data_IF_370797601935
#
_entry.id   IF_370797601935
#
_cell.length_a   1.000
_cell.length_b   1.000
_cell.length_c   1.000
_cell.angle_alpha   90.00
_cell.angle_beta   90.00
_cell.angle_gamma   90.00
#
_symmetry.space_group_name_H-M   'P 1'
#
loop_
_entity.id
_entity.type
_entity.pdbx_description
1 polymer ?
#
# COMPACT_ATOMS: atom_id res chain seq x y z
N UNK A 1 11.68 -20.93 2.62
CA UNK A 1 12.01 -19.26 1.89
C UNK A 1 11.43 -19.64 0.41
N UNK A 2 10.48 -18.93 0.05
CA UNK A 2 9.99 -19.33 -0.83
C UNK A 2 10.52 -18.57 -1.65
N UNK A 3 10.91 -18.90 -3.53
CA UNK A 3 11.14 -17.94 -4.55
C UNK A 3 9.99 -16.90 -4.94
N UNK A 4 8.67 -17.09 -4.39
CA UNK A 4 7.80 -15.94 -4.65
C UNK A 4 7.92 -14.35 -4.31
N UNK A 5 9.08 -14.28 -3.26
CA UNK A 5 8.79 -12.83 -2.19
C UNK A 5 10.45 -12.32 -3.53
N UNK A 6 10.67 -12.65 -4.49
CA UNK A 6 11.80 -12.28 -4.96
C UNK A 6 11.18 -11.41 -6.11
N UNK A 7 10.07 -10.99 -5.98
CA UNK A 7 8.98 -10.22 -6.74
C UNK A 7 9.19 -8.45 -6.78
N UNK A 8 8.89 -8.44 -5.16
CA UNK A 8 8.41 -7.00 -5.00
C UNK A 8 8.70 -5.86 -4.64
N UNK A 9 10.70 -6.05 -5.12
CA UNK A 9 11.49 -4.93 -3.96
C UNK A 9 11.82 -3.68 -5.17
N UNK A 10 11.18 -2.65 -5.62
CA UNK A 10 11.76 -1.66 -6.43
C UNK A 10 12.96 -1.27 -6.43
N UNK A 11 13.64 -0.53 -5.19
CA UNK A 11 14.77 -0.41 -5.02
C UNK A 11 15.70 -1.67 -4.85
N UNK A 12 15.62 -2.82 -4.00
CA UNK A 12 16.21 -3.89 -4.04
C UNK A 12 16.72 -4.57 -5.63
N UNK A 13 15.71 -4.64 -6.10
CA UNK A 13 16.12 -4.80 -7.32
C UNK A 13 16.76 -4.40 -8.39
N UNK A 14 16.68 -2.58 -8.62
CA UNK A 14 17.61 -2.00 -8.83
C UNK A 14 18.96 -2.14 -8.13
N UNK A 15 19.31 -2.19 -6.87
CA UNK A 15 20.71 -2.21 -6.50
C UNK A 15 21.11 -3.60 -6.47
N UNK A 16 20.36 -4.42 -6.89
CA UNK A 16 21.27 -6.05 -7.21
C UNK A 16 21.46 -5.89 -8.87
N UNK A 17 20.74 -5.56 -9.77
CA UNK A 17 21.09 -5.53 -11.08
C UNK A 17 22.06 -3.96 -11.39
N UNK A 18 21.95 -3.15 -10.32
CA UNK A 18 23.35 -1.95 -10.28
C UNK A 18 24.69 -2.83 -10.14
N UNK A 19 24.80 -3.48 -8.95
CA UNK A 19 25.86 -3.99 -8.01
C UNK A 19 26.81 -5.41 -9.44
N UNK A 20 25.47 -6.11 -9.54
CA UNK A 20 25.73 -6.74 -11.10
C UNK A 20 26.31 -5.96 -12.16
N UNK A 21 25.76 -5.02 -12.80
CA UNK A 21 26.72 -4.39 -13.92
C UNK A 21 27.59 -3.80 -13.42
N UNK A 22 27.91 -3.14 -12.14
CA UNK A 22 29.04 -2.56 -11.86
C UNK A 22 30.50 -3.25 -11.62
N UNK A 23 29.91 -4.72 -11.02
CA UNK A 23 30.80 -6.38 -11.34
C UNK A 23 31.42 -6.25 -12.45
N UNK A 24 30.43 -6.76 -13.62
CA UNK A 24 31.06 -7.12 -15.15
C UNK A 24 31.54 -5.66 -15.93
N UNK A 25 31.38 -4.48 -15.22
CA UNK A 25 32.25 -3.50 -16.27
C UNK A 25 33.47 -3.09 -15.24
N UNK A 26 33.83 -3.75 -14.02
CA UNK A 26 34.82 -3.43 -13.44
C UNK A 26 35.99 -5.25 -13.96
N UNK A 27 34.94 -6.52 -14.03
CA UNK A 27 35.94 -7.66 -14.74
C UNK A 27 36.05 -7.13 -16.04
N UNK A 28 35.36 -6.63 -16.80
CA UNK A 28 35.37 -6.15 -18.41
C UNK A 28 36.81 -5.09 -18.53
N UNK A 29 36.97 -3.83 -17.77
CA UNK A 29 37.89 -3.54 -17.50
C UNK A 29 39.51 -4.09 -16.79
N UNK A 30 39.36 -5.05 -16.39
CA UNK A 30 40.15 -5.37 -15.41
C UNK A 30 40.72 -6.71 -16.86
N UNK A 31 39.90 -7.13 -17.95
CA UNK A 31 40.15 -8.20 -18.93
C UNK A 31 40.99 -7.48 -20.25
N UNK A 32 40.26 -6.06 -20.20
CA UNK A 32 41.01 -4.98 -21.69
C UNK A 32 42.36 -5.03 -21.03
N UNK A 33 42.86 -4.03 -19.60
CA UNK A 33 43.90 -4.21 -19.27
C UNK A 33 45.28 -5.07 -19.33
N UNK A 34 44.29 -6.58 -18.67
CA UNK A 34 45.05 -8.04 -18.93
C UNK A 34 45.33 -7.69 -20.48
N UNK A 35 44.55 -8.18 -21.26
CA UNK A 35 44.54 -8.05 -23.07
C UNK A 35 45.54 -7.06 -23.31
N UNK A 36 45.59 -5.52 -23.10
CA UNK A 36 46.64 -4.54 -22.93
C UNK A 36 47.71 -4.95 -23.12
N UNK A 37 48.11 -5.61 -21.72
CA UNK A 37 49.58 -6.04 -21.16
C UNK A 37 50.04 -7.05 -22.50
N UNK A 38 49.25 -8.22 -22.67
CA UNK A 38 49.37 -9.14 -23.55
C UNK A 38 50.07 -8.67 -25.09
N UNK A 39 48.94 -7.79 -25.25
CA UNK A 39 48.91 -7.37 -26.38
C UNK A 39 50.35 -6.23 -26.84
N UNK A 40 50.71 -5.99 -25.62
CA UNK A 40 51.96 -4.67 -25.74
C UNK A 40 53.21 -6.05 -25.89
N UNK A 41 53.25 -6.92 -25.53
CA UNK A 41 53.97 -8.46 -26.44
C UNK A 41 53.79 -8.93 -27.89
N UNK A 42 52.80 -8.64 -28.28
CA UNK A 42 52.75 -8.97 -30.14
C UNK A 42 52.85 -7.61 -30.81
N UNK A 43 52.54 -6.32 -30.40
CA UNK A 43 52.72 -4.99 -30.80
C UNK A 43 53.96 -4.84 -31.14
N UNK A 44 54.71 -5.33 -30.72
CA UNK A 44 56.27 -5.18 -31.21
C UNK A 44 56.67 -5.86 -32.75
N UNK A 45 55.25 -6.45 -32.83
CA UNK A 45 55.58 -7.39 -34.62
C UNK A 45 54.59 -6.82 -35.41
N UNK A 46 53.43 -5.79 -35.08
CA UNK A 46 52.85 -4.98 -36.13
C UNK A 46 52.57 -3.68 -35.47
N UNK A 47 53.80 -2.83 -35.33
CA UNK A 47 53.47 -1.37 -35.03
C UNK A 47 52.35 -0.69 -36.05
N UNK A 48 52.26 -0.71 -37.25
CA UNK A 48 50.76 0.22 -38.56
C UNK A 48 49.75 -0.23 -37.71
N UNK A 49 49.24 -1.32 -37.19
CA UNK A 49 47.81 -1.56 -37.04
C UNK A 49 47.75 -1.61 -35.38
N UNK A 50 48.41 -1.25 -34.69
CA UNK A 50 48.00 -1.34 -33.30
C UNK A 50 47.10 0.01 -32.83
N UNK A 51 46.80 1.06 -33.37
CA UNK A 51 45.91 2.01 -33.56
C UNK A 51 43.94 1.52 -33.48
N UNK A 52 44.17 0.66 -34.97
CA UNK A 52 43.00 0.11 -35.28
C UNK A 52 42.25 -0.88 -34.01
N UNK A 53 43.68 -2.07 -33.30
CA UNK A 53 43.46 -2.36 -32.15
C UNK A 53 42.78 -2.32 -30.86
N UNK A 54 43.41 -0.55 -30.87
CA UNK A 54 43.07 -0.24 -29.88
C UNK A 54 41.21 0.51 -29.98
N UNK A 55 41.43 1.20 -31.14
CA UNK A 55 39.55 1.28 -30.97
C UNK A 55 39.04 0.23 -31.16
N UNK A 56 39.22 -0.99 -31.83
CA UNK A 56 38.49 -2.18 -31.99
C UNK A 56 38.25 -2.62 -30.23
N UNK A 57 39.08 -2.52 -29.24
CA UNK A 57 38.88 -2.92 -28.27
C UNK A 57 37.72 -1.70 -27.36
N UNK A 58 38.37 -0.69 -27.46
CA UNK A 58 37.23 0.41 -26.94
C UNK A 58 35.70 0.27 -27.52
N UNK A 59 35.68 -0.07 -29.06
CA UNK A 59 34.36 0.24 -29.12
C UNK A 59 33.64 -1.27 -28.49
N UNK A 60 34.07 -2.47 -28.80
CA UNK A 60 33.63 -3.43 -27.74
C UNK A 60 33.17 -3.46 -26.38
N UNK A 61 34.20 -3.09 -25.62
CA UNK A 61 33.86 -2.64 -24.28
C UNK A 61 32.40 -1.49 -24.05
N UNK A 62 32.69 -0.74 -24.92
CA UNK A 62 31.25 -0.02 -25.15
C UNK A 62 30.27 -0.70 -25.51
N UNK A 63 30.33 -1.44 -26.22
CA UNK A 63 29.20 -2.63 -26.75
C UNK A 63 28.44 -3.29 -25.83
N UNK A 64 29.41 -4.03 -24.75
CA UNK A 64 29.10 -4.89 -23.58
C UNK A 64 28.36 -4.09 -22.94
N UNK A 65 29.22 -2.92 -22.52
CA UNK A 65 28.60 -2.00 -21.70
C UNK A 65 27.45 -1.37 -21.98
N UNK A 66 27.20 -0.69 -22.99
CA UNK A 66 25.85 -0.45 -23.27
C UNK A 66 24.92 -1.11 -23.17
N UNK A 67 25.23 -2.53 -23.74
CA UNK A 67 24.35 -4.14 -23.20
C UNK A 67 24.20 -4.36 -22.17
N UNK A 68 24.63 -4.54 -21.54
CA UNK A 68 24.91 -4.24 -19.72
C UNK A 68 23.69 -3.21 -19.29
N UNK A 69 24.31 -1.43 -19.23
CA UNK A 69 23.19 -0.93 -19.21
C UNK A 69 21.92 -0.74 -19.57
N UNK A 70 21.37 -1.83 -20.80
CA UNK A 70 20.20 -1.63 -21.11
C UNK A 70 19.08 -1.94 -20.50
N UNK A 71 19.39 -3.38 -19.50
CA UNK A 71 18.65 -3.45 -18.59
C UNK A 71 18.46 -2.51 -17.33
N UNK A 72 19.30 -2.10 -17.15
CA UNK A 72 19.27 -0.91 -15.65
C UNK A 72 18.07 0.06 -16.33
N UNK A 73 17.65 0.51 -17.60
CA UNK A 73 17.11 1.44 -18.19
C UNK A 73 15.49 1.28 -17.78
N UNK A 74 14.97 0.00 -18.00
CA UNK A 74 13.66 -0.33 -17.23
C UNK A 74 13.95 0.11 -16.07
N UNK A 75 14.32 -0.65 -15.04
CA UNK A 75 14.59 -0.22 -14.06
C UNK A 75 14.41 1.07 -13.34
N UNK A 76 14.89 2.30 -14.50
CA UNK A 76 14.94 3.52 -13.77
C UNK A 76 14.03 4.16 -13.61
N UNK A 77 12.75 3.69 -14.01
CA UNK A 77 11.31 4.25 -14.17
C UNK A 77 10.56 2.57 -14.20
N UNK A 78 9.75 2.64 -12.35
CA UNK A 78 9.36 1.15 -11.77
C UNK A 78 7.90 1.89 -11.63
N UNK A 79 6.81 1.50 -12.48
CA UNK A 79 5.73 1.67 -11.81
C UNK A 79 4.70 0.10 -11.58
N UNK A 80 3.83 0.37 -10.37
CA UNK A 80 3.14 -0.71 -9.50
C UNK A 80 1.68 -0.55 -9.40
N UNK A 81 0.93 -0.98 -9.83
CA UNK A 81 -0.59 -0.24 -9.49
C UNK A 81 -1.23 -1.41 -8.33
N UNK A 82 -1.68 -1.01 -7.08
CA UNK A 82 -2.64 -1.62 -6.01
C UNK A 82 -3.96 -1.02 -5.90
N UNK A 83 -4.63 -2.33 -6.44
CA UNK A 83 -6.21 -2.04 -6.10
C UNK A 83 -6.16 -2.30 -4.79
N UNK A 84 -7.54 -1.44 -3.99
CA UNK A 84 -8.44 -1.28 -3.02
C UNK A 84 -9.89 -1.80 -2.99
N UNK A 85 -10.38 -2.47 -2.53
CA UNK A 85 -12.14 -2.39 -2.51
C UNK A 85 -12.35 -2.05 -1.35
N UNK A 86 -13.43 -1.05 -1.35
CA UNK A 86 -14.41 -0.77 0.11
C UNK A 86 -15.68 -1.34 -0.27
N UNK A 87 -15.99 -2.65 0.85
CA UNK A 87 -17.26 -3.05 0.81
C UNK A 87 -18.49 -2.28 1.39
N UNK A 88 -19.44 -2.12 0.84
CA UNK A 88 -20.71 -1.75 1.67
C UNK A 88 -21.87 -2.18 1.27
N UNK A 89 -23.02 -2.33 2.45
CA UNK A 89 -24.84 -2.76 1.98
C UNK A 89 -24.97 -1.24 1.74
N UNK A 90 -25.82 -1.08 0.12
CA UNK A 90 -26.22 -0.08 -0.15
C UNK A 90 -27.70 -0.03 0.26
N UNK A 91 -28.15 -0.81 0.97
CA UNK A 91 -29.61 -0.59 1.18
C UNK A 91 -28.98 -0.11 3.07
N UNK A 92 -28.75 -0.39 3.27
CA UNK A 92 -28.32 0.11 5.19
C UNK A 92 -27.03 1.28 5.26
N UNK A 93 -26.55 1.60 3.90
CA UNK A 93 -25.75 2.35 3.97
C UNK A 93 -24.22 2.41 4.55
N UNK A 94 -24.03 0.84 4.77
CA UNK A 94 -22.98 0.43 6.24
C UNK A 94 -21.84 -0.25 5.14
N UNK A 95 -20.55 0.11 5.59
CA UNK A 95 -19.06 -0.44 5.14
C UNK A 95 -19.18 -1.45 5.81
N UNK A 96 -18.99 -2.52 5.42
CA UNK A 96 -19.01 -3.56 5.81
C UNK A 96 -17.28 -3.95 6.18
N UNK A 97 -16.76 -5.10 6.62
CA UNK A 97 -15.63 -5.33 7.33
C UNK A 97 -15.18 -6.78 6.61
N UNK A 98 -14.09 -6.78 6.48
CA UNK A 98 -13.36 -8.21 6.06
C UNK A 98 -12.27 -8.56 6.75
N UNK A 99 -12.41 -9.77 7.07
CA UNK A 99 -11.40 -10.33 8.34
C UNK A 99 -9.90 -9.71 7.65
N UNK A 100 -9.06 -9.55 8.42
CA UNK A 100 -7.46 -9.59 8.18
C UNK A 100 -7.67 -8.61 6.59
N UNK A 101 -8.25 -7.73 5.88
CA UNK A 101 -8.71 -6.67 4.96
C UNK A 101 -8.19 -5.09 5.48
N UNK A 102 -7.17 -5.17 5.98
CA UNK A 102 -7.14 -4.03 6.94
C UNK A 102 -7.52 -2.24 6.34
N UNK A 103 -7.35 -2.14 5.22
CA UNK A 103 -7.55 -1.00 4.26
C UNK A 103 -8.89 -0.72 4.30
N UNK A 104 -9.73 -1.47 3.61
CA UNK A 104 -11.43 -1.60 4.66
C UNK A 104 -11.87 -1.29 5.92
N UNK A 105 -11.52 -2.14 6.74
CA UNK A 105 -11.84 -1.71 7.76
C UNK A 105 -11.02 -0.55 8.79
N UNK A 106 -10.02 0.08 8.12
CA UNK A 106 -9.75 1.30 8.41
C UNK A 106 -10.26 2.70 7.88
N UNK A 107 -11.05 2.49 6.82
CA UNK A 107 -11.74 3.08 6.02
C UNK A 107 -13.37 3.09 6.70
N UNK A 108 -13.76 2.52 6.98
CA UNK A 108 -14.86 2.03 8.39
C UNK A 108 -14.47 2.61 9.26
N UNK A 109 -13.70 2.67 10.05
CA UNK A 109 -13.23 3.64 11.50
C UNK A 109 -13.25 4.67 11.39
N UNK A 110 -12.59 5.22 9.97
CA UNK A 110 -12.22 6.73 10.00
C UNK A 110 -13.84 7.41 9.58
N UNK A 111 -14.41 6.36 8.80
CA UNK A 111 -15.96 6.88 8.58
C UNK A 111 -17.04 6.89 9.94
N UNK A 112 -16.85 5.88 10.37
CA UNK A 112 -17.71 6.29 11.76
C UNK A 112 -16.91 7.24 12.49
N UNK A 113 -16.30 7.37 12.77
CA UNK A 113 -15.17 8.74 13.74
C UNK A 113 -15.76 9.67 13.39
N UNK A 114 -15.71 9.89 12.05
CA UNK A 114 -16.17 11.71 11.19
C UNK A 114 -17.68 11.74 11.57
N UNK A 115 -18.31 10.60 11.30
CA UNK A 115 -19.85 10.68 11.12
C UNK A 115 -20.44 10.97 13.09
N UNK A 116 -19.47 10.53 13.59
CA UNK A 116 -19.96 10.58 15.34
C UNK A 116 -19.42 11.95 15.61
N UNK A 117 -18.90 12.64 15.19
CA UNK A 117 -17.88 14.17 15.41
C UNK A 117 -18.99 15.01 14.70
N UNK A 118 -18.95 15.08 13.18
CA UNK A 118 -19.56 15.78 12.01
C UNK A 118 -20.94 15.69 12.15
N UNK A 119 -21.75 16.02 12.55
CA UNK A 119 -23.66 15.67 12.35
C UNK A 119 -23.87 17.00 11.09
N UNK A 120 -23.26 17.50 10.60
CA UNK A 120 -23.48 18.51 8.97
C UNK A 120 -23.26 16.96 8.32
N UNK A 121 -21.94 16.45 8.35
CA UNK A 121 -21.32 15.47 7.56
C UNK A 121 -22.13 14.15 7.70
N UNK A 122 -22.80 13.93 9.10
CA UNK A 122 -23.48 12.51 9.39
C UNK A 122 -25.05 12.46 8.37
N UNK A 123 -25.59 13.91 8.68
CA UNK A 123 -26.98 14.09 7.92
C UNK A 123 -26.74 13.87 6.05
N UNK A 124 -25.66 14.90 5.45
CA UNK A 124 -25.34 14.90 4.23
C UNK A 124 -24.51 13.05 3.74
N UNK A 125 -24.42 12.18 4.95
CA UNK A 125 -24.24 10.71 4.39
C UNK A 125 -25.76 9.72 4.60
N UNK A 126 -25.81 10.25 5.44
CA UNK A 126 -27.64 9.44 5.36
C UNK A 126 -28.41 10.05 4.42
N UNK A 127 -28.81 11.40 3.60
CA UNK A 127 -29.23 11.59 2.41
C UNK A 127 -29.27 11.20 1.76
N UNK A 128 -27.88 11.02 1.30
CA UNK A 128 -26.97 10.45 -0.22
C UNK A 128 -26.71 8.96 -0.34
N UNK A 129 -27.79 8.28 -1.01
CA UNK A 129 -27.26 7.05 -1.30
C UNK A 129 -25.97 6.31 -1.63
N UNK A 130 -25.31 5.51 -1.62
CA UNK A 130 -24.04 4.60 -1.88
C UNK A 130 -25.11 3.93 -3.09
N UNK A 131 -26.24 3.90 -3.95
CA UNK A 131 -26.81 3.18 -4.80
C UNK A 131 -26.60 4.50 -6.01
N UNK A 132 -26.26 5.49 -5.33
CA UNK A 132 -26.55 6.79 -6.94
C UNK A 132 -25.18 6.89 -7.49
N UNK A 133 -25.78 7.79 -8.74
CA UNK A 133 -24.64 7.83 -9.56
C UNK A 133 -22.94 8.57 -8.86
N UNK A 134 -21.92 8.47 -9.41
CA UNK A 134 -20.84 8.65 -8.93
C UNK A 134 -20.70 10.34 -8.36
N UNK A 135 -21.18 10.92 -8.43
CA UNK A 135 -21.20 12.52 -8.18
C UNK A 135 -21.99 13.03 -6.77
N UNK A 136 -22.39 11.78 -5.64
CA UNK A 136 -22.32 12.00 -4.71
C UNK A 136 -21.41 12.50 -3.34
N UNK A 137 -22.11 12.33 -2.71
CA UNK A 137 -21.34 13.29 -1.42
C UNK A 137 -20.81 12.03 -0.81
N UNK A 138 -21.42 10.80 -0.54
CA UNK A 138 -20.51 9.66 0.09
C UNK A 138 -19.29 9.33 -0.87
N UNK A 139 -19.39 9.31 -1.53
CA UNK A 139 -18.08 8.72 -2.56
C UNK A 139 -16.88 9.73 -2.37
N UNK A 140 -16.80 10.97 -1.99
CA UNK A 140 -15.83 12.50 -2.03
C UNK A 140 -15.93 11.71 -0.72
N UNK A 141 -16.70 11.56 0.20
CA UNK A 141 -16.14 11.27 1.55
C UNK A 141 -15.00 10.13 1.48
N UNK A 142 -15.38 8.93 0.95
CA UNK A 142 -14.63 7.60 1.31
C UNK A 142 -13.27 7.81 0.03
N UNK A 143 -13.25 8.29 -0.89
CA UNK A 143 -11.95 9.53 -1.47
C UNK A 143 -11.44 9.96 -0.15
N UNK A 144 -11.78 10.93 0.24
CA UNK A 144 -11.07 11.61 1.17
C UNK A 144 -10.38 10.57 2.42
N UNK A 145 -11.13 10.50 2.64
CA UNK A 145 -10.12 8.87 3.98
C UNK A 145 -9.54 8.23 3.53
N UNK A 146 -9.33 7.67 2.27
CA UNK A 146 -8.40 7.08 1.56
C UNK A 146 -7.00 7.56 1.40
N UNK A 147 -7.38 9.05 0.74
CA UNK A 147 -6.24 9.98 0.96
C UNK A 147 -6.09 10.09 2.05
N UNK A 148 -6.30 10.06 3.50
CA UNK A 148 -5.91 10.31 4.47
C UNK A 148 -5.07 9.06 5.15
N UNK A 149 -6.07 7.67 4.78
CA UNK A 149 -4.98 6.52 5.05
C UNK A 149 -3.88 6.38 4.53
N UNK A 150 -3.53 6.59 3.17
CA UNK A 150 -2.40 7.04 2.26
C UNK A 150 -1.29 7.47 2.59
N UNK A 151 -1.81 9.03 3.46
CA UNK A 151 -0.87 9.74 3.87
C UNK A 151 -0.18 9.40 5.35
N UNK A 152 -0.99 8.46 6.17
CA UNK A 152 -0.99 8.01 7.72
C UNK A 152 -0.13 6.69 7.22
N UNK A 153 -0.48 5.83 6.15
CA UNK A 153 -0.01 4.79 6.07
C UNK A 153 2.03 4.79 5.41
N UNK A 154 1.94 5.82 4.80
CA UNK A 154 3.29 6.52 4.18
C UNK A 154 3.48 7.27 5.20
N UNK A 155 3.76 7.92 6.33
CA UNK A 155 3.85 8.53 7.63
C UNK A 155 4.50 7.28 8.30
N UNK A 156 3.42 6.16 8.67
CA UNK A 156 4.09 4.96 9.27
C UNK A 156 5.05 4.58 8.95
N UNK A 157 5.34 4.04 7.94
CA UNK A 157 6.50 3.67 7.10
C UNK A 157 7.38 4.25 7.70
N UNK A 158 7.41 5.44 6.77
CA UNK A 158 8.81 6.08 7.24
C UNK A 158 9.22 6.40 8.54
N UNK A 159 8.27 6.52 9.56
CA UNK A 159 8.78 6.70 10.99
C UNK A 159 9.35 5.29 11.28
N UNK A 160 8.53 3.93 11.12
CA UNK A 160 9.17 2.83 11.55
C UNK A 160 10.51 2.17 10.51
N UNK A 161 10.72 3.47 9.38
CA UNK A 161 11.98 2.87 9.00
C UNK A 161 12.82 3.55 9.70
N UNK A 162 12.66 4.98 10.13
CA UNK A 162 13.56 5.73 10.77
C UNK A 162 13.80 6.14 12.08
N UNK A 163 12.98 5.07 13.12
CA UNK A 163 12.52 5.21 14.16
C UNK A 163 13.43 3.70 14.60
N UNK A 164 14.06 2.52 13.17
CA UNK A 164 14.97 1.31 13.05
C UNK A 164 16.41 2.04 13.68
N UNK A 165 16.99 1.50 14.87
CA UNK A 165 18.50 1.66 15.52
C UNK A 165 19.11 1.06 14.29
N UNK A 166 19.13 0.01 13.72
CA UNK A 166 19.80 -0.61 12.90
C UNK A 166 20.14 0.17 11.57
N UNK A 167 19.16 1.53 11.41
CA UNK A 167 19.05 2.06 10.06
C UNK A 167 19.92 3.73 11.08
N UNK A 168 19.78 4.17 12.55
CA UNK A 168 19.54 5.19 12.76
C UNK A 168 20.89 6.13 13.32
N UNK A 169 22.01 5.85 13.42
CA UNK A 169 23.05 6.43 13.68
C UNK A 169 23.63 7.66 12.91
N UNK A 170 23.43 7.74 11.76
CA UNK A 170 24.16 8.88 11.70
C UNK A 170 23.02 9.95 9.92
N UNK A 171 21.63 9.72 9.97
CA UNK A 171 20.70 10.49 9.77
C UNK A 171 20.37 11.29 9.89
N UNK A 172 20.41 12.81 9.32
CA UNK A 172 19.74 13.72 9.86
C UNK A 172 18.21 14.24 9.04
N UNK A 173 17.02 13.72 9.48
CA UNK A 173 15.79 13.69 9.58
C UNK A 173 14.83 14.95 9.72
N UNK A 174 14.67 15.13 8.50
CA UNK A 174 13.71 16.59 8.12
C UNK A 174 11.70 16.00 8.69
N UNK A 175 11.07 16.54 9.40
CA UNK A 175 10.17 16.34 9.60
C UNK A 175 9.25 17.50 9.09
N UNK A 176 8.46 17.18 8.43
CA UNK A 176 7.33 18.12 7.34
C UNK A 176 5.61 17.98 8.53
N UNK A 177 5.10 18.75 9.16
CA UNK A 177 3.80 18.62 10.11
C UNK A 177 2.25 19.26 9.35
N UNK A 178 1.40 18.70 10.09
CA UNK A 178 0.22 19.30 9.54
C UNK A 178 0.18 20.36 8.68
N UNK A 179 0.79 21.93 9.27
CA UNK A 179 1.14 23.31 8.62
C UNK A 179 1.19 22.81 7.05
N UNK A 180 2.16 22.28 6.59
CA UNK A 180 2.65 21.88 5.54
C UNK A 180 2.04 21.48 4.48
N UNK A 181 0.94 20.90 5.21
CA UNK A 181 0.03 19.48 3.55
C UNK A 181 -1.09 20.53 3.82
N UNK A 182 -1.85 21.53 4.66
CA UNK A 182 -3.05 22.47 5.08
C UNK A 182 -3.30 23.45 3.64
N UNK A 183 -2.21 24.28 3.10
CA UNK A 183 -2.90 24.30 2.23
C UNK A 183 -3.00 23.31 0.49
N UNK A 184 -2.68 21.87 0.40
CA UNK A 184 -2.96 21.23 -0.83
C UNK A 184 -4.32 20.19 0.19
N UNK A 185 -4.89 20.20 1.22
CA UNK A 185 -5.49 19.16 2.08
C UNK A 185 -6.61 19.80 2.99
N UNK A 186 -6.56 21.16 3.02
CA UNK A 186 -7.54 21.70 3.62
C UNK A 186 -8.88 21.83 3.19
N UNK A 187 -9.49 20.81 2.12
CA UNK A 187 -10.53 20.67 2.19
C UNK A 187 -11.03 19.10 2.20
N UNK A 188 -9.20 18.35 2.64
CA UNK A 188 -10.12 17.01 3.20
C UNK A 188 -10.53 16.94 4.45
N UNK A 189 -11.73 16.44 4.48
CA UNK A 189 -12.23 16.77 6.04
C UNK A 189 -11.84 15.73 7.20
N UNK A 190 -11.19 14.62 6.47
CA UNK A 190 -10.29 13.65 7.54
C UNK A 190 -9.30 14.41 7.90
N UNK A 191 -8.23 14.48 6.73
CA UNK A 191 -7.25 15.04 7.54
C UNK A 191 -7.13 16.87 7.85
N UNK A 192 -8.06 17.49 7.51
CA UNK A 192 -8.65 18.61 8.58
C UNK A 192 -9.12 18.08 10.23
N UNK A 193 -9.46 17.39 10.44
CA UNK A 193 -10.63 17.28 11.41
C UNK A 193 -9.51 16.04 12.48
N UNK A 194 -8.99 14.98 11.93
CA UNK A 194 -8.60 14.06 13.03
C UNK A 194 -6.87 14.80 13.24
N UNK A 195 -6.33 15.57 12.74
CA UNK A 195 -4.97 16.13 12.92
C UNK A 195 -5.37 17.41 13.77
N UNK A 196 -6.15 17.70 13.74
CA UNK A 196 -6.82 18.64 14.63
C UNK A 196 -6.54 18.83 15.90
N UNK A 197 -5.35 19.67 16.55
CA UNK A 197 -5.65 19.54 18.21
C UNK A 197 -6.80 19.35 19.23
N UNK A 198 -6.85 18.32 20.15
CA UNK A 198 -7.53 17.91 20.77
C UNK A 198 -8.18 19.14 21.43
N UNK A 199 -7.54 19.96 22.22
CA UNK A 199 -7.96 21.38 22.76
C UNK A 199 -8.78 21.89 22.71
N UNK A 200 -8.99 22.12 20.65
CA UNK A 200 -9.72 22.73 19.77
C UNK A 200 -11.06 21.91 19.46
N UNK A 201 -11.55 20.82 19.70
CA UNK A 201 -12.43 19.82 19.59
C UNK A 201 -13.21 19.34 20.32
N UNK A 202 -14.69 19.69 20.51
CA UNK A 202 -15.29 19.19 21.40
C UNK A 202 -15.14 17.84 21.90
N UNK A 203 -15.06 16.65 20.83
CA UNK A 203 -15.05 15.58 21.40
C UNK A 203 -13.67 15.29 22.84
N UNK A 204 -12.93 15.72 22.78
CA UNK A 204 -11.23 15.90 23.51
C UNK A 204 -11.62 16.58 24.56
N UNK A 205 -12.80 17.53 24.54
CA UNK A 205 -12.80 17.71 26.02
C UNK A 205 -12.56 17.76 27.92
N UNK A 206 -13.38 16.59 27.68
CA UNK A 206 -13.40 15.82 28.64
C UNK A 206 -12.91 14.54 28.54
N UNK A 207 -11.45 14.94 29.65
CA UNK A 207 -10.46 14.24 29.99
C UNK A 207 -8.70 13.94 29.37
N UNK A 208 -8.60 14.77 28.75
CA UNK A 208 -7.19 15.00 27.64
C UNK A 208 -6.13 15.88 28.36
N UNK A 209 -6.59 16.93 29.20
CA UNK A 209 -5.98 18.10 29.81
C UNK A 209 -5.13 17.59 31.01
N UNK A 210 -5.26 16.28 31.78
CA UNK A 210 -4.90 15.59 32.68
C UNK A 210 -3.45 14.97 31.75
N UNK A 211 -3.37 14.33 30.50
CA UNK A 211 -2.11 13.41 30.04
C UNK A 211 -1.49 14.68 29.42
N UNK A 212 -2.03 15.74 28.57
CA UNK A 212 -1.18 16.55 27.80
C UNK A 212 -0.40 17.70 29.33
N UNK A 213 -0.88 18.15 30.31
CA UNK A 213 -0.28 18.67 31.34
C UNK A 213 0.93 17.82 32.15
N UNK A 214 1.43 16.56 31.23
CA UNK A 214 2.60 15.99 32.02
C UNK A 214 3.60 15.85 30.84
N UNK A 215 3.27 16.91 29.77
CA UNK A 215 4.53 16.72 29.13
C UNK A 215 4.26 15.76 28.13
N UNK A 216 3.31 14.87 27.76
CA UNK A 216 3.84 13.54 27.11
C UNK A 216 2.92 13.84 25.61
N UNK A 217 3.63 13.65 24.75
CA UNK A 217 2.93 14.01 23.36
C UNK A 217 1.91 12.53 23.49
N UNK A 218 0.76 12.64 22.53
CA UNK A 218 -0.11 11.84 22.29
C UNK A 218 -0.19 12.10 20.99
N UNK A 219 0.08 10.58 19.96
CA UNK A 219 0.57 10.37 19.03
C UNK A 219 -1.18 10.33 18.27
N UNK A 220 -1.97 9.12 19.03
CA UNK A 220 -3.51 9.20 18.30
C UNK A 220 -4.02 8.84 19.98
N UNK A 221 -5.55 9.09 19.78
CA UNK A 221 -6.02 8.52 20.45
C UNK A 221 -7.88 8.94 20.17
N UNK A 222 -8.76 7.92 20.54
CA UNK A 222 -10.09 7.61 20.29
C UNK A 222 -10.48 8.48 21.85
N UNK A 223 -11.62 9.06 21.78
CA UNK A 223 -12.67 9.62 22.02
C UNK A 223 -13.98 9.15 22.84
N UNK A 224 -14.42 8.90 23.75
CA UNK A 224 -15.88 7.98 24.27
C UNK A 224 -17.05 8.02 22.96
N UNK A 225 -16.86 8.96 22.29
CA UNK A 225 -18.07 9.08 21.53
C UNK A 225 -17.28 8.47 20.10
N UNK A 226 -16.42 7.92 20.44
CA UNK A 226 -15.88 7.53 18.75
C UNK A 226 -15.02 8.26 17.63
N UNK A 227 -14.69 9.99 18.61
CA UNK A 227 -14.18 10.65 17.25
C UNK A 227 -12.55 10.45 17.83
N UNK A 228 -11.88 10.02 16.73
CA UNK A 228 -10.10 10.03 16.05
C UNK A 228 -9.43 11.37 15.95
N UNK A 229 -8.27 10.82 16.73
CA UNK A 229 -7.30 12.25 16.84
C UNK A 229 -5.93 11.21 16.44
N UNK A 230 -5.09 12.01 15.73
CA UNK A 230 -3.87 11.08 15.06
C UNK A 230 -2.71 12.91 15.31
N UNK A 231 -2.11 12.51 16.22
CA UNK A 231 -0.75 13.69 15.36
C UNK A 231 0.02 13.45 14.48
N UNK A 232 -0.13 14.16 13.09
CA UNK A 232 0.12 14.00 11.91
C UNK A 232 1.81 14.37 11.62
N UNK A 233 2.67 13.77 11.59
CA UNK A 233 3.71 14.37 10.74
C UNK A 233 4.34 13.11 10.01
N UNK A 234 5.31 13.50 8.99
CA UNK A 234 5.97 12.84 7.85
C UNK A 234 7.28 12.96 7.99
N UNK A 235 8.13 11.86 8.59
CA UNK A 235 9.74 11.85 8.63
C UNK A 235 10.51 11.81 7.43
N UNK A 236 10.97 12.49 6.62
CA UNK A 236 11.60 12.78 5.80
C UNK A 236 13.47 12.89 5.72
N UNK A 237 14.48 11.94 5.14
CA UNK A 237 15.99 12.90 4.72
C UNK A 237 15.87 13.91 4.54
N UNK A 238 16.72 15.30 4.89
CA UNK A 238 16.65 16.49 5.19
C UNK A 238 17.00 16.97 3.68
N UNK A 239 17.46 16.80 3.10
CA UNK A 239 17.26 17.02 1.70
C UNK A 239 15.94 16.55 0.53
N UNK A 240 14.71 15.87 1.23
CA UNK A 240 13.78 15.73 0.31
C UNK A 240 12.87 16.90 0.48
N UNK A 241 12.33 17.16 -0.86
CA UNK A 241 11.30 17.59 -1.26
C UNK A 241 9.96 17.23 -0.98
N UNK A 242 8.94 17.67 -0.54
CA UNK A 242 7.55 16.54 -0.64
C UNK A 242 6.43 17.68 -1.31
N UNK A 243 6.05 17.30 -2.19
CA UNK A 243 4.90 18.04 -2.74
C UNK A 243 3.81 17.56 -2.51
N UNK A 244 2.50 17.67 -3.04
CA UNK A 244 1.12 17.63 -2.43
C UNK A 244 0.42 18.41 -3.68
N UNK A 245 -0.24 17.60 -4.72
CA UNK A 245 -0.85 18.39 -5.48
C UNK A 245 -2.68 17.40 -5.33
N UNK A 246 -3.72 17.93 -4.83
CA UNK A 246 -4.97 18.00 -4.71
C UNK A 246 -5.53 18.36 -5.57
N UNK A 247 -6.43 17.49 -6.62
CA UNK A 247 -7.37 18.13 -7.73
C UNK A 247 -8.57 17.22 -7.42
N UNK A 248 -9.90 17.37 -7.29
CA UNK A 248 -11.08 16.98 -6.42
C UNK A 248 -10.92 15.60 -6.69
N UNK A 249 -10.78 15.17 -7.90
CA UNK A 249 -10.71 13.37 -7.96
C UNK A 249 -9.33 12.94 -7.89
N UNK A 250 -8.28 13.76 -7.78
CA UNK A 250 -6.96 12.93 -7.96
C UNK A 250 -5.60 13.88 -7.31
N UNK A 251 -5.25 12.60 -5.84
CA UNK A 251 -4.13 13.34 -5.43
C UNK A 251 -2.42 12.48 -5.69
N UNK A 252 -1.89 13.74 -5.44
CA UNK A 252 -0.35 13.56 -6.05
C UNK A 252 0.34 13.79 -5.09
N UNK A 253 0.93 12.85 -4.24
CA UNK A 253 2.04 13.29 -3.33
C UNK A 253 3.47 12.64 -4.13
N UNK A 254 3.98 13.63 -4.20
CA UNK A 254 5.37 13.69 -4.84
C UNK A 254 6.90 13.92 -3.76
N UNK A 255 7.53 12.77 -3.51
CA UNK A 255 8.56 12.89 -2.62
C UNK A 255 9.97 12.97 -3.62
N UNK A 256 10.55 13.90 -3.97
CA UNK A 256 11.91 13.81 -4.51
C UNK A 256 12.79 14.19 -3.83
N UNK A 257 13.86 13.55 -3.75
CA UNK A 257 15.54 12.96 -3.19
C UNK A 257 16.19 13.40 -4.13
N UNK A 258 17.92 13.35 -3.44
CA UNK A 258 19.02 13.45 -4.31
C UNK A 258 19.07 12.03 -5.15
N UNK A 259 18.42 11.36 -4.82
CA UNK A 259 18.70 9.70 -5.66
C UNK A 259 17.55 9.18 -6.52
N UNK A 260 15.99 9.81 -6.00
CA UNK A 260 14.66 9.07 -6.58
C UNK A 260 13.65 10.13 -6.52
N UNK A 261 12.74 10.20 -7.34
CA UNK A 261 11.60 10.59 -7.18
C UNK A 261 10.33 9.47 -6.82
N UNK A 262 9.58 9.85 -6.36
CA UNK A 262 8.54 8.58 -5.42
C UNK A 262 7.17 9.99 -5.92
N UNK A 263 6.35 8.96 -6.64
CA UNK A 263 5.12 9.73 -6.71
C UNK A 263 4.21 8.62 -6.78
N UNK A 264 3.01 9.13 -5.46
CA UNK A 264 1.99 8.83 -5.13
C UNK A 264 0.62 9.13 -6.10
N UNK A 265 -0.34 8.39 -6.66
CA UNK A 265 -1.25 8.99 -7.11
C UNK A 265 -2.61 7.94 -6.94
N UNK A 266 -3.41 8.52 -6.26
CA UNK A 266 -4.77 8.16 -6.29
C UNK A 266 -5.40 8.22 -7.32
N UNK A 267 -5.65 6.98 -8.11
CA UNK A 267 -7.08 7.02 -9.12
C UNK A 267 -8.14 6.23 -8.49
N UNK A 268 -9.66 7.20 -8.19
CA UNK A 268 -10.72 5.94 -7.88
C UNK A 268 -11.76 5.61 -8.79
N UNK A 269 -12.20 4.74 -8.79
CA UNK A 269 -12.95 4.49 -9.90
C UNK A 269 -13.87 3.05 -9.16
N UNK A 270 -15.33 3.61 -9.38
CA UNK A 270 -15.86 2.85 -8.47
C UNK A 270 -16.70 1.99 -10.07
N UNK A 271 -15.86 0.86 -10.10
CA UNK A 271 -16.43 0.03 -10.57
C UNK A 271 -17.93 -0.80 -9.95
N UNK A 272 -18.85 -1.06 -10.06
CA UNK A 272 -19.67 -2.07 -9.23
C UNK A 272 -19.23 -3.64 -9.61
N UNK A 273 -18.28 -3.77 -8.90
CA UNK A 273 -17.40 -5.24 -9.11
C UNK A 273 -18.44 -6.04 -8.16
N UNK A 274 -18.31 -7.25 -8.46
CA UNK A 274 -19.41 -8.59 -7.82
C UNK A 274 -18.30 -8.67 -6.16
N UNK A 275 -18.91 -8.54 -5.13
CA UNK A 275 -18.64 -8.69 -3.92
C UNK A 275 -18.42 -10.16 -3.85
N UNK A 276 -17.32 -10.98 -3.59
CA UNK A 276 -17.42 -12.37 -3.52
C UNK A 276 -17.98 -12.51 -2.11
N UNK A 277 -18.92 -13.32 -2.08
CA UNK A 277 -20.20 -13.45 -1.21
C UNK A 277 -19.77 -14.74 0.16
N UNK A 278 -19.23 -15.22 -0.22
CA UNK A 278 -18.04 -16.25 -0.11
C UNK A 278 -16.87 -16.04 1.27
N UNK A 279 -16.58 -14.81 0.63
CA UNK A 279 -15.39 -14.19 1.93
C UNK A 279 -16.31 -13.77 2.70
N UNK A 280 -17.32 -12.97 2.90
CA UNK A 280 -17.98 -12.42 4.11
C UNK A 280 -18.31 -13.40 5.10
N UNK A 281 -19.23 -14.77 4.44
CA UNK A 281 -18.96 -16.09 5.00
C UNK A 281 -18.22 -16.78 5.89
N UNK A 282 -16.77 -16.89 5.32
CA UNK A 282 -15.71 -17.34 5.99
C UNK A 282 -15.47 -15.68 7.30
N UNK A 283 -15.46 -14.73 6.80
CA UNK A 283 -14.96 -13.79 7.68
C UNK A 283 -16.22 -13.86 9.41
N UNK A 284 -17.31 -14.07 9.07
CA UNK A 284 -18.26 -13.99 9.55
C UNK A 284 -18.55 -12.44 9.59
N UNK A 285 -18.83 -11.77 8.53
CA UNK A 285 -19.21 -10.02 8.64
C UNK A 285 -20.66 -9.92 8.05
N UNK A 286 -21.31 -11.01 8.22
CA UNK A 286 -22.67 -11.09 7.90
C UNK A 286 -23.17 -12.16 8.84
N UNK A 287 -24.46 -11.70 9.46
CA UNK A 287 -24.85 -12.05 10.66
C UNK A 287 -26.41 -12.84 10.08
N UNK A 288 -26.79 -12.48 8.84
CA UNK A 288 -27.95 -13.28 7.94
C UNK A 288 -27.88 -13.72 7.11
N UNK A 289 -28.46 -14.88 6.71
CA UNK A 289 -27.77 -15.96 5.62
C UNK A 289 -28.82 -15.13 4.07
N UNK A 290 -29.84 -14.42 4.79
CA UNK A 290 -30.30 -13.41 3.44
C UNK A 290 -28.92 -12.19 2.65
N UNK A 291 -28.67 -12.83 1.42
CA UNK A 291 -27.80 -12.57 0.74
C UNK A 291 -28.04 -11.22 0.71
N UNK A 292 -26.93 -10.29 1.39
CA UNK A 292 -27.01 -8.87 1.35
C UNK A 292 -27.11 -8.83 -0.42
N UNK A 293 -27.56 -7.51 -0.36
CA UNK A 293 -27.21 -6.63 -1.67
C UNK A 293 -25.25 -6.18 -1.32
N UNK A 294 -24.55 -6.47 -1.65
CA UNK A 294 -23.34 -6.09 -1.44
C UNK A 294 -22.84 -5.50 -2.45
N UNK A 295 -21.88 -4.26 -2.50
CA UNK A 295 -21.21 -3.67 -3.36
C UNK A 295 -20.07 -3.58 -2.98
N UNK A 296 -19.23 -3.58 -4.33
CA UNK A 296 -17.62 -3.17 -4.13
C UNK A 296 -17.27 -1.26 -4.58
N UNK A 297 -16.38 -0.93 -4.15
CA UNK A 297 -15.85 0.57 -4.97
C UNK A 297 -14.56 0.61 -4.94
N UNK A 298 -13.34 0.19 -6.05
CA UNK A 298 -12.79 0.48 -6.07
C UNK A 298 -11.95 1.41 -6.18
N UNK A 299 -10.38 1.15 -5.47
CA UNK A 299 -9.85 2.55 -5.16
C UNK A 299 -8.25 1.91 -5.38
N UNK A 300 -7.56 2.48 -6.64
CA UNK A 300 -6.31 2.50 -7.73
C UNK A 300 -5.30 3.30 -6.95
N UNK A 301 -4.29 2.75 -6.19
CA UNK A 301 -2.92 3.46 -6.23
C UNK A 301 -2.30 2.82 -7.15
N UNK A 302 -1.53 4.04 -7.75
CA UNK A 302 -0.28 3.91 -8.51
C UNK A 302 0.66 4.42 -7.58
N UNK A 303 2.00 3.70 -7.76
CA UNK A 303 3.10 4.32 -7.28
C UNK A 303 3.94 4.28 -8.30
N UNK A 304 4.75 5.44 -8.54
CA UNK A 304 6.11 5.52 -9.84
C UNK A 304 7.36 5.93 -8.91
N UNK A 305 8.42 5.40 -8.80
CA UNK A 305 9.68 5.08 -8.74
C UNK A 305 10.64 5.39 -10.07
N UNK A 306 10.97 6.91 -9.90
CA UNK A 306 12.00 7.45 -10.84
C UNK A 306 13.36 7.26 -10.44
N UNK A 307 14.35 6.87 -10.82
CA UNK A 307 15.74 6.92 -10.20
C UNK A 307 16.52 7.82 -11.09
N UNK A 308 16.86 8.75 -10.42
CA UNK A 308 18.31 9.58 -10.99
C UNK A 308 19.18 8.89 -11.32
N UNK A 309 19.56 9.15 -13.32
CA UNK A 309 20.28 8.21 -13.46
C UNK A 309 21.75 7.91 -12.93
N UNK A 310 22.18 9.19 -12.70
CA UNK A 310 23.99 9.18 -12.68
C UNK A 310 23.84 9.43 -11.00
N UNK A 311 22.83 9.62 -10.40
CA UNK A 311 23.28 9.51 -8.86
C UNK A 311 22.58 8.22 -8.42
N UNK A 312 21.75 7.71 -8.65
CA UNK A 312 21.20 6.21 -8.00
C UNK A 312 22.41 5.19 -8.73
N UNK A 313 23.08 5.15 -9.71
CA UNK A 313 24.11 4.33 -10.03
C UNK A 313 25.62 3.77 -9.43
N UNK A 314 26.01 5.67 -8.96
CA UNK A 314 27.11 5.36 -7.92
C UNK A 314 27.21 6.00 -6.93
N UNK A 315 25.94 6.19 -6.03
CA UNK A 315 26.07 6.66 -4.85
C UNK A 315 25.92 5.14 -3.97
N UNK A 316 26.55 5.32 -2.98
CA UNK A 316 26.10 3.99 -1.80
C UNK A 316 24.92 4.72 -0.62
N UNK A 317 24.38 5.90 -1.08
CA UNK A 317 23.04 6.27 -0.39
C UNK A 317 21.58 6.09 -0.69
N UNK A 318 21.67 5.29 -1.54
CA UNK A 318 20.84 4.78 -2.37
C UNK A 318 19.67 3.71 -1.29
N UNK A 319 20.82 2.60 -0.82
CA UNK A 319 19.76 2.14 0.71
C UNK A 319 19.41 2.55 1.22
N UNK A 320 19.55 3.85 1.71
CA UNK A 320 18.49 5.12 2.50
C UNK A 320 16.81 4.84 2.02
N UNK A 321 16.99 4.12 1.01
CA UNK A 321 15.75 4.48 0.18
C UNK A 321 14.48 3.44 0.27
N UNK A 322 15.43 1.78 1.38
CA UNK A 322 14.86 1.28 1.47
C UNK A 322 13.21 1.05 1.76
N UNK A 323 12.95 2.10 2.61
CA UNK A 323 11.69 2.63 2.48
C UNK A 323 10.43 2.18 2.06
N UNK A 324 11.31 2.72 0.43
CA UNK A 324 10.08 2.62 -0.85
C UNK A 324 9.73 1.22 -0.70
N UNK A 325 10.69 0.45 -0.59
CA UNK A 325 10.18 -1.33 -0.72
C UNK A 325 9.19 -1.59 0.11
N UNK A 326 9.47 -1.01 1.70
CA UNK A 326 8.78 -1.42 3.17
C UNK A 326 7.17 -0.75 2.38
N UNK A 327 7.08 0.39 1.78
CA UNK A 327 6.03 0.70 1.68
C UNK A 327 4.92 -0.05 0.08
N UNK A 328 6.06 -0.61 -0.51
CA UNK A 328 5.04 -1.36 -1.34
C UNK A 328 5.02 -2.69 -0.78
N UNK A 329 5.20 -3.42 0.34
CA UNK A 329 4.92 -3.76 1.06
C UNK A 329 3.70 -3.40 1.64
N UNK A 330 3.85 -2.62 2.66
CA UNK A 330 2.96 -2.35 3.19
C UNK A 330 1.21 -2.27 2.52
N UNK A 331 1.36 -1.71 1.47
CA UNK A 331 0.23 -1.06 0.23
C UNK A 331 -0.18 -3.04 -0.30
N UNK A 332 0.71 -3.78 -0.60
CA UNK A 332 0.40 -5.18 -0.96
C UNK A 332 -0.20 -5.78 -0.23
N UNK A 333 0.33 -6.20 1.75
CA UNK A 333 -0.24 -6.67 2.46
C UNK A 333 -1.45 -6.08 2.90
N UNK A 334 -1.69 -4.90 2.73
CA UNK A 334 -3.00 -4.09 3.70
C UNK A 334 -4.09 -3.48 2.60
N UNK A 335 -3.91 -3.15 1.49
CA UNK A 335 -4.83 -2.51 0.79
C UNK A 335 -4.99 -2.94 -0.86
N UNK A 336 -3.66 -4.13 -1.05
CA UNK A 336 -4.15 -4.99 -2.34
C UNK A 336 -4.99 -5.77 -2.20
N UNK A 337 -6.05 -5.67 -3.10
CA UNK A 337 -7.26 -6.76 -2.34
C UNK A 337 -7.05 -8.09 -3.51
N UNK A 338 -6.06 -7.73 -4.71
CA UNK A 338 -6.03 -9.30 -5.65
C UNK A 338 -4.78 -10.02 -4.82
N UNK A 339 -4.15 -9.49 -4.07
CA UNK A 339 -2.52 -10.30 -2.70
C UNK A 339 -3.62 -10.75 -1.37
N UNK A 340 -4.88 -9.96 -0.75
CA UNK A 340 -5.61 -10.05 -0.09
C UNK A 340 -6.23 -11.74 -0.31
N UNK A 341 -6.91 -11.49 -1.68
CA UNK A 341 -7.77 -12.52 -1.80
C UNK A 341 -6.92 -14.03 -2.45
N UNK A 342 -5.76 -13.54 -3.07
CA UNK A 342 -5.03 -14.71 -2.75
C UNK A 342 -4.10 -15.17 -1.93
N UNK A 343 -4.25 -14.75 -0.64
CA UNK A 343 -3.74 -15.54 0.38
C UNK A 343 -4.48 -15.97 0.72
N UNK A 344 -6.14 -16.03 1.13
CA UNK A 344 -7.10 -16.28 1.75
C UNK A 344 -7.57 -17.19 0.86
N UNK A 345 -7.64 -17.47 -0.39
CA UNK A 345 -7.81 -18.42 -1.51
C UNK A 345 -8.37 -19.72 -0.70
N UNK A 346 -7.36 -20.35 -0.34
CA UNK A 346 -7.13 -21.27 0.29
C UNK A 346 -7.59 -22.01 1.72
N UNK A 347 -7.47 -20.60 2.46
CA UNK A 347 -8.49 -21.20 3.58
C UNK A 347 -10.16 -21.23 4.03
N UNK A 348 -10.70 -20.29 2.79
CA UNK A 348 -11.70 -20.26 2.09
C UNK A 348 -12.41 -21.15 1.98
N UNK A 349 -11.41 -21.72 1.14
CA UNK A 349 -11.72 -23.75 0.56
C UNK A 349 -12.10 -24.29 1.55
N UNK A 350 -11.29 -24.65 2.74
CA UNK A 350 -11.08 -25.30 3.45
C UNK A 350 -12.23 -25.03 4.44
N UNK A 351 -12.74 -23.59 4.89
CA UNK A 351 -13.77 -23.46 5.20
C UNK A 351 -15.40 -23.87 4.89
N UNK A 352 -14.97 -23.63 3.42
CA UNK A 352 -16.46 -23.52 2.97
C UNK A 352 -16.79 -25.71 2.75
N UNK A 353 -15.80 -26.31 2.85
CA UNK A 353 -15.58 -27.71 2.70
C UNK A 353 -16.25 -28.23 4.00
N UNK A 354 -15.72 -27.37 5.05
CA UNK A 354 -15.85 -27.85 6.58
C UNK A 354 -17.49 -27.78 6.73
N UNK A 355 -17.90 -26.60 6.14
CA UNK A 355 -19.44 -26.09 6.57
C UNK A 355 -20.29 -26.86 5.67
N UNK A 356 -19.62 -27.67 4.47
CA UNK A 356 -20.46 -28.23 4.02
C UNK A 356 -20.95 -29.75 4.07
N UNK A 357 -19.81 -30.37 4.71
CA UNK A 357 -19.75 -31.65 5.48
C UNK A 357 -20.65 -31.74 6.59
N UNK A 358 -20.25 -30.27 7.63
CA UNK A 358 -21.38 -29.97 8.93
C UNK A 358 -22.68 -30.11 7.78
N UNK A 359 -23.03 -29.52 6.97
CA UNK A 359 -24.81 -29.23 6.66
C UNK A 359 -25.11 -30.82 6.28
N UNK A 360 -24.34 -31.21 5.53
CA UNK A 360 -24.40 -32.85 5.09
C UNK A 360 -24.72 -34.04 6.37
N UNK A 361 -24.18 -34.10 7.26
CA UNK A 361 -23.95 -34.33 8.13
C UNK A 361 -25.33 -34.11 8.84
N UNK A 362 -25.79 -33.23 9.20
CA UNK A 362 -27.12 -32.50 10.01
C UNK A 362 -28.52 -33.27 8.79
N UNK A 363 -28.25 -32.66 7.50
CA UNK A 363 -29.35 -33.38 6.57
C UNK A 363 -29.55 -34.74 6.98
N UNK A 364 -28.44 -35.56 7.08
CA UNK A 364 -28.75 -37.04 6.97
C UNK A 364 -29.27 -37.21 8.37
N UNK A 365 -28.82 -36.54 9.65
CA UNK A 365 -29.72 -36.69 11.00
C UNK A 365 -31.23 -36.72 11.00
N UNK A 366 -31.54 -35.67 10.20
CA UNK A 366 -32.84 -35.17 10.08
C UNK A 366 -33.61 -36.21 9.22
N UNK A 367 -33.14 -36.37 8.35
CA UNK A 367 -33.87 -37.53 7.36
C UNK A 367 -33.76 -39.12 8.50
N UNK A 368 -32.95 -38.90 8.96
CA UNK A 368 -32.96 -40.09 9.53
C UNK A 368 -34.08 -40.16 10.80
N UNK A 369 -34.13 -39.17 11.70
CA UNK A 369 -35.26 -38.95 12.67
C UNK A 369 -36.72 -38.74 11.77
N UNK A 370 -36.89 -38.10 10.84
CA UNK A 370 -38.20 -38.35 9.83
C UNK A 370 -37.99 -39.43 9.82
N UNK A 371 -37.38 -40.25 9.49
CA UNK A 371 -37.76 -41.70 8.85
C UNK A 371 -37.98 -42.76 9.85
N UNK A 372 -37.89 -42.68 11.30
CA UNK A 372 -37.77 -42.92 12.03
C UNK A 372 -39.45 -42.44 13.29
N UNK A 373 -39.36 -41.48 13.19
CA UNK A 373 -41.29 -40.71 13.51
C UNK A 373 -42.34 -41.46 12.39
N UNK A 374 -41.68 -41.31 11.16
CA UNK A 374 -42.58 -42.19 10.04
C UNK A 374 -42.93 -43.86 10.42
N UNK A 375 -41.96 -44.44 10.72
CA UNK A 375 -42.26 -45.89 11.29
C UNK A 375 -43.16 -45.92 12.39
N UNK A 376 -43.06 -45.46 13.87
CA UNK A 376 -44.00 -45.15 14.84
C UNK A 376 -45.16 -44.94 14.60
N UNK A 377 -45.28 -43.87 13.80
CA UNK A 377 -46.90 -43.71 13.60
C UNK A 377 -47.58 -44.46 12.47
N UNK A 378 -46.96 -45.82 11.81
CA UNK A 378 -48.02 -46.40 11.14
C UNK A 378 -47.78 -48.18 12.31
N UNK A 379 -47.45 -48.14 13.72
CA UNK A 379 -47.76 -49.04 14.62
C UNK A 379 -48.71 -48.58 15.62
N UNK A 380 -49.65 -47.39 14.94
CA UNK A 380 -50.60 -46.83 16.44
C UNK A 380 -51.79 -47.00 15.45
N UNK A 381 -51.79 -47.80 14.81
CA UNK A 381 -53.21 -47.76 13.51
C UNK A 381 -53.26 -49.24 13.72
N UNK A 382 -53.24 -50.35 14.56
CA UNK A 382 -53.76 -51.72 14.34
C UNK A 382 -54.09 -52.11 15.85
#
# INVERSE_FOLDING_TARGET
>A
MNQRNEQFYMVNKFLKYRNEQIKYIWSAIGFVILLSLLSNAVVTVFVQQAWAIMWGSLVAVLLVSAGGFSKLLPLLDQEKEYTGQIFYNPQSQKILTLRDYWFNDRIKEYTESILAEDKTLARTWKKSSLNAPYTTNCFKILEQAADFYLLTSLANVLQDFFDDESNNHTRKIKQYKRQDFLPALGNNVFFNLFTKSMGRRKAFKTGVESDLSKGRKIYSAWASNGAYYEYFYLPVPENTIVNLKNNDSNILITIKTPQLELKIRRQFFISKSYAPLDMFWYSNSIEDDRYPDIEAADFNIKIQVKFNKWRSLFSRKIDDYKWVDQLNMDLEKHLDFDAFEAKIKHKRYEYLFKRISTLEKNLKKELHEIKISNKKDRHVHY
#
